data_IF_683335286044
#
_entry.id   IF_683335286044
#
_cell.length_a   1.000
_cell.length_b   1.000
_cell.length_c   1.000
_cell.angle_alpha   90.00
_cell.angle_beta   90.00
_cell.angle_gamma   90.00
#
_symmetry.space_group_name_H-M   'P 1'
#
loop_
_entity.id
_entity.type
_entity.pdbx_description
1 polymer ?
#
# COMPACT_ATOMS: atom_id res chain seq x y z
N UNK A 1 -21.53 26.41 21.55
CA UNK A 1 -22.91 25.40 21.85
C UNK A 1 -22.58 24.34 20.40
N UNK A 2 -22.28 24.40 19.44
CA UNK A 2 -22.04 23.17 18.54
C UNK A 2 -21.28 22.26 19.06
N UNK A 3 -20.17 22.23 20.13
CA UNK A 3 -19.47 20.71 19.80
C UNK A 3 -20.62 19.84 21.07
N UNK A 4 -21.37 20.07 21.85
CA UNK A 4 -22.13 19.25 22.87
C UNK A 4 -23.06 18.81 21.63
N UNK A 5 -23.74 18.87 20.60
CA UNK A 5 -24.26 18.27 19.24
C UNK A 5 -23.95 17.27 18.52
N UNK A 6 -22.42 17.39 18.38
CA UNK A 6 -22.11 16.55 17.55
C UNK A 6 -21.36 15.22 18.57
N UNK A 7 -21.09 15.90 19.72
CA UNK A 7 -20.80 14.83 21.08
C UNK A 7 -21.92 13.75 21.12
N UNK A 8 -23.56 14.46 21.78
CA UNK A 8 -24.99 13.86 21.71
C UNK A 8 -24.52 12.65 20.12
N UNK A 9 -24.80 13.35 18.80
CA UNK A 9 -24.88 11.97 17.93
C UNK A 9 -24.10 10.97 17.77
N UNK A 10 -21.97 11.04 18.43
CA UNK A 10 -21.64 9.98 18.15
C UNK A 10 -21.97 9.05 19.92
N UNK A 11 -22.83 9.73 20.82
CA UNK A 11 -23.09 8.50 21.50
C UNK A 11 -24.27 7.79 21.25
N UNK A 12 -25.25 8.15 20.37
CA UNK A 12 -26.43 7.81 19.87
C UNK A 12 -26.54 7.14 19.09
N UNK A 13 -25.12 7.23 18.25
CA UNK A 13 -24.58 6.52 17.40
C UNK A 13 -24.30 5.01 17.38
N UNK A 14 -24.93 3.86 16.84
CA UNK A 14 -24.66 2.48 17.27
C UNK A 14 -23.30 2.29 16.14
N UNK A 15 -22.53 1.63 17.52
CA UNK A 15 -21.44 0.85 16.79
C UNK A 15 -21.51 -0.24 15.43
N UNK A 16 -20.77 -0.38 14.95
CA UNK A 16 -20.83 -0.80 13.33
C UNK A 16 -19.45 -1.75 13.24
N UNK A 17 -19.41 -2.78 12.60
CA UNK A 17 -18.17 -3.44 12.06
C UNK A 17 -17.16 -2.62 11.26
N UNK A 18 -15.30 -2.50 12.09
CA UNK A 18 -14.74 -2.22 10.84
C UNK A 18 -13.65 -3.15 10.18
N UNK A 19 -13.80 -4.17 9.04
CA UNK A 19 -13.39 -5.20 8.39
C UNK A 19 -11.77 -4.41 8.29
N UNK A 20 -11.89 -3.93 7.98
CA UNK A 20 -10.40 -3.50 7.27
C UNK A 20 -9.34 -3.44 8.58
N UNK A 21 -9.26 -3.69 9.88
CA UNK A 21 -8.79 -4.01 10.85
C UNK A 21 -8.58 -5.21 11.45
N UNK A 22 -10.10 -5.76 11.24
CA UNK A 22 -10.21 -7.29 11.97
C UNK A 22 -11.41 -7.45 12.00
N UNK A 23 -11.60 -8.35 12.74
CA UNK A 23 -13.49 -8.81 12.68
C UNK A 23 -14.08 -8.31 14.40
N UNK A 24 -12.77 -8.30 15.25
CA UNK A 24 -13.05 -7.65 16.50
C UNK A 24 -13.20 -5.84 16.55
N UNK A 25 -13.16 -5.20 15.61
CA UNK A 25 -12.89 -4.01 15.65
C UNK A 25 -13.92 -3.12 15.08
N UNK A 26 -14.76 -2.10 16.02
CA UNK A 26 -16.08 -1.48 16.07
C UNK A 26 -15.22 -0.14 15.69
N UNK A 27 -16.51 0.46 14.82
CA UNK A 27 -16.58 2.05 15.20
C UNK A 27 -17.87 2.52 14.82
N UNK A 28 -17.89 3.56 15.60
CA UNK A 28 -18.64 4.91 15.38
C UNK A 28 -18.41 5.76 14.94
N UNK A 29 -19.65 6.91 14.11
CA UNK A 29 -18.97 7.90 13.70
C UNK A 29 -20.24 8.98 12.94
N UNK A 30 -19.69 9.92 13.30
CA UNK A 30 -20.85 11.15 12.87
C UNK A 30 -20.67 12.25 12.24
N UNK A 31 -20.86 12.94 11.38
CA UNK A 31 -20.45 13.83 10.48
C UNK A 31 -21.36 15.22 10.27
N UNK A 32 -20.84 16.41 10.00
CA UNK A 32 -21.69 17.88 10.16
C UNK A 32 -21.20 18.62 9.49
N UNK A 33 -21.59 19.66 8.81
CA UNK A 33 -21.01 20.94 8.10
C UNK A 33 -19.57 21.31 8.86
N UNK A 34 -19.51 20.92 10.35
CA UNK A 34 -18.09 21.57 10.82
C UNK A 34 -17.05 20.22 10.57
N UNK A 35 -17.46 19.35 9.96
CA UNK A 35 -16.42 18.38 10.03
C UNK A 35 -16.79 16.70 10.47
N UNK A 36 -16.02 16.29 11.11
CA UNK A 36 -16.43 15.04 11.75
C UNK A 36 -15.66 14.30 13.27
N UNK A 37 -16.40 13.34 13.95
CA UNK A 37 -16.23 12.75 14.95
C UNK A 37 -16.08 11.08 14.61
N UNK A 38 -14.97 10.53 14.84
CA UNK A 38 -15.24 9.19 14.70
C UNK A 38 -14.28 8.51 16.18
N UNK A 39 -14.85 7.40 16.49
CA UNK A 39 -14.73 6.78 17.69
C UNK A 39 -14.00 4.90 17.67
N UNK A 40 -13.15 4.73 17.51
CA UNK A 40 -13.06 3.01 16.89
C UNK A 40 -12.40 2.22 18.62
N UNK A 41 -12.67 1.17 18.18
CA UNK A 41 -12.61 0.16 19.38
C UNK A 41 -12.14 -1.29 19.21
N UNK A 42 -11.37 -2.09 19.80
CA UNK A 42 -11.31 -3.57 19.56
C UNK A 42 -11.23 -4.19 20.34
N UNK A 43 -12.30 -3.84 21.61
CA UNK A 43 -12.84 -4.16 23.10
C UNK A 43 -11.84 -3.66 24.01
N UNK A 44 -10.80 -3.80 24.14
CA UNK A 44 -9.74 -3.52 24.84
C UNK A 44 -9.43 -1.94 25.20
N UNK A 45 -9.25 -1.47 24.03
CA UNK A 45 -8.89 0.34 23.92
C UNK A 45 -9.78 1.02 23.32
N UNK A 46 -10.31 2.20 23.48
CA UNK A 46 -10.96 3.32 22.89
C UNK A 46 -9.98 4.38 22.14
N UNK A 47 -9.94 4.42 20.55
CA UNK A 47 -9.69 6.01 20.39
C UNK A 47 -10.45 6.29 19.66
N UNK A 48 -10.14 7.90 19.72
CA UNK A 48 -11.35 8.46 19.63
C UNK A 48 -10.21 10.07 18.23
N UNK A 49 -11.26 10.32 17.06
CA UNK A 49 -10.71 11.26 16.54
C UNK A 49 -11.60 12.20 16.05
N UNK A 50 -10.97 13.98 15.89
CA UNK A 50 -12.25 14.61 15.78
C UNK A 50 -11.29 15.64 14.90
N UNK A 51 -12.13 15.86 13.60
CA UNK A 51 -11.90 16.78 12.39
C UNK A 51 -12.49 17.88 12.27
N UNK A 52 -12.12 19.27 11.71
CA UNK A 52 -13.01 19.85 11.19
C UNK A 52 -13.06 20.16 9.83
N UNK A 53 -13.98 20.86 8.98
CA UNK A 53 -14.17 20.79 7.68
C UNK A 53 -12.68 21.50 7.03
N UNK A 54 -12.03 22.66 7.73
CA UNK A 54 -10.97 22.98 6.97
C UNK A 54 -9.98 22.13 6.65
N UNK A 55 -9.78 20.97 7.55
CA UNK A 55 -8.62 19.88 7.90
C UNK A 55 -9.01 18.91 6.50
N UNK A 56 -9.87 18.81 6.61
CA UNK A 56 -10.97 17.44 5.20
C UNK A 56 -10.55 18.41 4.11
N UNK A 57 -10.86 19.21 3.85
CA UNK A 57 -10.43 20.06 2.48
C UNK A 57 -9.00 20.04 2.47
N UNK A 58 -8.42 20.83 2.87
CA UNK A 58 -6.70 20.49 2.69
C UNK A 58 -6.55 19.33 2.59
N UNK A 59 -6.75 18.40 3.38
CA UNK A 59 -6.33 16.82 2.75
C UNK A 59 -7.04 16.44 1.85
N UNK A 60 -7.75 17.16 1.34
CA UNK A 60 -8.56 16.23 0.02
C UNK A 60 -7.71 17.05 -1.19
N UNK A 61 -7.28 18.48 -0.91
CA UNK A 61 -6.69 19.40 -2.38
C UNK A 61 -5.36 18.68 -1.61
N UNK A 62 -4.56 17.85 -0.87
CA UNK A 62 -3.65 17.35 -0.69
C UNK A 62 -3.60 16.10 -1.63
N UNK A 63 -4.42 14.86 -1.30
CA UNK A 63 -4.66 14.05 -1.69
C UNK A 63 -4.75 14.05 -3.23
N UNK A 64 -6.08 15.10 -3.70
CA UNK A 64 -5.96 14.96 -5.33
C UNK A 64 -4.85 16.04 -5.98
N UNK A 65 -4.22 16.51 -5.65
CA UNK A 65 -2.42 17.38 -6.39
C UNK A 65 -1.68 16.72 -6.21
N UNK A 66 -1.50 16.22 -4.91
CA UNK A 66 -0.02 15.34 -4.71
C UNK A 66 -0.39 13.81 -4.51
N UNK A 67 -0.63 12.79 -3.49
CA UNK A 67 -1.30 11.47 -3.27
C UNK A 67 -1.78 10.97 -5.19
N UNK A 68 -2.80 11.63 -5.18
CA UNK A 68 -3.17 10.92 -6.72
C UNK A 68 -2.10 11.06 -8.06
N UNK A 69 -1.73 11.80 -8.27
CA UNK A 69 -0.76 11.58 -9.17
C UNK A 69 0.52 10.70 -9.11
N UNK A 70 0.60 10.67 -8.08
CA UNK A 70 1.93 9.72 -7.73
C UNK A 70 2.14 8.47 -7.87
N UNK A 71 0.80 7.94 -7.43
CA UNK A 71 0.07 7.10 -7.60
C UNK A 71 -0.10 6.25 -9.30
N UNK A 72 -1.20 7.04 -9.67
CA UNK A 72 -0.77 6.74 -11.10
C UNK A 72 0.49 6.74 -12.00
N UNK A 73 1.13 7.25 -11.48
CA UNK A 73 2.73 7.46 -12.23
C UNK A 73 3.32 6.16 -11.88
N UNK A 74 3.41 5.55 -10.46
CA UNK A 74 3.91 4.12 -9.78
C UNK A 74 3.37 3.37 -10.51
N UNK A 75 1.82 3.08 -10.46
CA UNK A 75 1.02 2.48 -11.68
C UNK A 75 1.37 2.31 -12.89
N UNK A 76 1.91 3.37 -13.52
CA UNK A 76 1.98 3.32 -15.41
C UNK A 76 3.46 2.87 -14.83
N UNK A 77 4.73 3.28 -13.85
CA UNK A 77 5.66 2.23 -13.84
C UNK A 77 5.83 1.40 -13.72
N UNK A 78 4.99 0.70 -12.78
CA UNK A 78 4.79 -1.06 -12.63
C UNK A 78 4.23 -1.50 -13.72
N UNK A 79 3.43 -0.75 -14.36
CA UNK A 79 3.02 -1.54 -15.82
C UNK A 79 4.46 -1.73 -17.03
N UNK A 80 4.85 -0.24 -17.40
CA UNK A 80 6.22 -0.78 -17.91
C UNK A 80 6.96 -1.89 -17.62
N UNK A 81 7.71 -1.95 -16.02
CA UNK A 81 8.08 -2.54 -15.50
C UNK A 81 8.06 -4.06 -15.91
N UNK A 82 6.58 -4.59 -15.92
CA UNK A 82 5.97 -5.76 -16.39
C UNK A 82 5.89 -6.30 -18.20
N UNK A 83 6.04 -4.77 -18.93
CA UNK A 83 5.97 -4.95 -20.29
C UNK A 83 7.56 -5.56 -20.69
N UNK A 84 8.60 -4.32 -20.40
CA UNK A 84 9.81 -4.25 -20.34
C UNK A 84 10.49 -6.28 -19.88
N UNK A 85 9.97 -6.62 -18.63
CA UNK A 85 10.42 -8.19 -18.50
C UNK A 85 9.63 -9.10 -19.29
N UNK A 86 8.54 -8.96 -20.03
CA UNK A 86 7.93 -10.18 -20.75
C UNK A 86 8.81 -9.94 -21.85
N UNK A 87 9.01 -9.04 -22.35
CA UNK A 87 10.00 -8.50 -23.85
C UNK A 87 11.21 -9.31 -23.70
N UNK A 88 12.05 -8.64 -22.74
CA UNK A 88 13.31 -9.51 -22.43
C UNK A 88 13.56 -10.45 -21.93
N UNK A 89 12.10 -11.53 -21.62
CA UNK A 89 11.89 -13.06 -21.17
C UNK A 89 12.13 -13.33 -22.70
N UNK A 90 10.94 -13.08 -23.37
CA UNK A 90 10.54 -13.09 -24.67
C UNK A 90 11.70 -13.21 -25.54
N UNK A 91 12.73 -12.36 -26.07
CA UNK A 91 13.73 -12.03 -26.47
C UNK A 91 15.05 -13.13 -26.43
N UNK A 92 15.00 -13.43 -25.19
CA UNK A 92 15.83 -14.28 -24.64
C UNK A 92 15.46 -15.92 -24.88
N UNK A 93 14.31 -16.11 -25.08
CA UNK A 93 14.27 -16.95 -24.98
C UNK A 93 13.56 -17.68 -27.06
N UNK A 94 14.18 -16.48 -27.70
CA UNK A 94 14.38 -16.33 -29.52
C UNK A 94 15.72 -15.96 -29.61
N UNK A 95 16.35 -16.27 -28.63
CA UNK A 95 17.63 -16.20 -28.90
C UNK A 95 18.68 -17.59 -28.97
N UNK A 96 17.84 -17.96 -27.30
CA UNK A 96 18.35 -19.78 -27.49
C UNK A 96 17.68 -20.49 -28.05
N UNK A 97 16.41 -19.97 -29.12
CA UNK A 97 15.88 -20.99 -30.13
C UNK A 97 17.11 -20.65 -31.49
N UNK A 98 17.79 -19.49 -31.48
CA UNK A 98 18.22 -19.30 -32.73
C UNK A 98 19.80 -19.78 -32.50
N UNK A 99 20.26 -19.97 -31.61
CA UNK A 99 21.62 -20.32 -31.01
C UNK A 99 21.41 -21.64 -29.88
N UNK A 100 21.14 -22.89 -30.19
CA UNK A 100 21.06 -23.95 -30.30
C UNK A 100 22.44 -24.47 -29.36
N UNK A 101 23.35 -24.10 -29.95
CA UNK A 101 24.63 -24.70 -30.39
C UNK A 101 26.04 -23.81 -29.02
N UNK A 102 25.12 -22.97 -27.93
CA UNK A 102 25.64 -21.94 -26.95
C UNK A 102 25.66 -23.21 -25.38
N UNK A 103 25.48 -24.21 -25.65
CA UNK A 103 25.30 -25.21 -24.48
C UNK A 103 26.99 -25.25 -25.12
N UNK A 104 28.01 -24.50 -24.46
CA UNK A 104 29.17 -24.65 -24.75
C UNK A 104 29.42 -26.44 -23.58
N UNK A 105 30.48 -26.93 -23.40
CA UNK A 105 30.36 -27.99 -22.19
C UNK A 105 31.17 -27.58 -21.11
N UNK A 106 30.87 -27.85 -20.43
CA UNK A 106 31.84 -27.84 -18.85
C UNK A 106 32.30 -26.83 -18.99
N UNK A 107 32.41 -25.56 -17.87
CA UNK A 107 33.39 -24.77 -17.59
C UNK A 107 34.13 -25.65 -16.41
N UNK A 108 35.13 -26.63 -16.53
CA UNK A 108 36.29 -26.70 -15.77
C UNK A 108 36.69 -25.97 -15.24
N UNK A 109 35.75 -25.47 -13.58
CA UNK A 109 36.34 -24.40 -12.81
C UNK A 109 37.95 -25.11 -12.21
N UNK A 110 39.11 -24.55 -12.67
CA UNK A 110 40.17 -24.97 -11.49
C UNK A 110 39.95 -24.86 -10.45
N UNK A 111 40.31 -26.26 -10.01
CA UNK A 111 40.28 -25.90 -8.10
C UNK A 111 41.46 -25.14 -7.45
N UNK A 112 40.81 -24.72 -6.53
CA UNK A 112 42.05 -23.68 -6.07
C UNK A 112 42.99 -24.21 -5.17
N UNK A 113 44.00 -23.96 -5.44
CA UNK A 113 45.54 -24.50 -4.77
C UNK A 113 45.34 -24.64 -3.63
N UNK A 114 45.40 -26.14 -3.09
CA UNK A 114 45.66 -26.04 -1.48
C UNK A 114 46.52 -25.41 -0.87
N UNK A 115 46.79 -24.19 -0.36
CA UNK A 115 47.15 -23.90 0.68
C UNK A 115 47.70 -24.69 1.72
N UNK A 116 49.17 -25.42 2.14
CA UNK A 116 49.74 -25.50 2.93
C UNK A 116 50.24 -24.67 3.55
N UNK A 117 49.68 -24.80 4.94
CA UNK A 117 49.62 -23.78 6.23
C UNK A 117 50.98 -24.76 7.03
N UNK A 118 52.08 -24.67 7.04
CA UNK A 118 53.30 -24.95 7.40
C UNK A 118 53.62 -23.95 8.94
#
# INVERSE_FOLDING_TARGET
>A
MASLKIWRAIEESPWGALPSMGPQWMIKSCTNNQGYLAMVTDGCGLWGEKRNAKYILEQAEFNHHWVTPMLVQVQQLASRVNQLTTEVEHKRRQLDELLPDNKSPASKAPKPPRIKTT
#
